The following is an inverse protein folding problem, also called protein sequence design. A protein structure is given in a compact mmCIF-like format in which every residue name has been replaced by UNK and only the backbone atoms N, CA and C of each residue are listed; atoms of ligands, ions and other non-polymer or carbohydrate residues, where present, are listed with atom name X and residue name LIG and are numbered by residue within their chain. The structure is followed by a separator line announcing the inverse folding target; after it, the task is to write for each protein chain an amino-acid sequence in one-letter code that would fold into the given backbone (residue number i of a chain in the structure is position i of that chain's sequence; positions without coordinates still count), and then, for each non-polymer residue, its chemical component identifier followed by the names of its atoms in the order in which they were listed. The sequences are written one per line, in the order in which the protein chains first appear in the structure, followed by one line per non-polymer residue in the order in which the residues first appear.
data_IF_481848167477
#
_entry.id   IF_481848167477
#
_cell.length_a   1.000
_cell.length_b   1.000
_cell.length_c   1.000
_cell.angle_alpha   90.00
_cell.angle_beta   90.00
_cell.angle_gamma   90.00
#
_symmetry.space_group_name_H-M   'P 1'
#
loop_
_entity.id
_entity.type
_entity.pdbx_description
1 polymer ?
#
# COMPACT_ATOMS: atom_id res chain seq x y z
N UNK A 1 1.71 -9.90 -9.27
CA UNK A 1 1.80 -10.80 -8.25
C UNK A 1 0.64 -10.50 -7.07
N UNK A 2 0.22 -9.48 -7.05
CA UNK A 2 -1.23 -9.21 -6.04
C UNK A 2 -2.38 -10.10 -6.35
N UNK A 3 -2.56 -10.39 -7.80
CA UNK A 3 -3.59 -11.16 -8.25
C UNK A 3 -3.63 -12.93 -8.07
N UNK A 4 -1.96 -13.17 -8.28
CA UNK A 4 -1.77 -14.53 -7.69
C UNK A 4 -1.54 -14.97 -6.03
N UNK A 5 -1.68 -13.82 -5.75
CA UNK A 5 -1.78 -14.19 -4.02
C UNK A 5 -3.16 -13.94 -3.42
N UNK A 6 -3.88 -13.26 -3.88
CA UNK A 6 -5.05 -13.43 -3.04
C UNK A 6 -5.97 -12.40 -3.75
N UNK A 7 -6.02 -12.87 -5.38
CA UNK A 7 -7.33 -12.75 -6.43
C UNK A 7 -7.95 -11.34 -6.81
N UNK A 8 -6.80 -10.00 -6.38
CA UNK A 8 -7.06 -9.02 -6.62
C UNK A 8 -6.03 -8.09 -7.26
N UNK A 9 -6.09 -6.83 -7.84
CA UNK A 9 -4.77 -6.39 -7.87
C UNK A 9 -4.52 -5.42 -7.17
N UNK A 10 -3.37 -4.99 -7.39
CA UNK A 10 -3.12 -4.03 -5.65
C UNK A 10 -4.26 -2.40 -5.63
N UNK A 11 -4.50 -2.02 -6.95
CA UNK A 11 -5.95 -1.25 -7.14
C UNK A 11 -6.88 -1.42 -6.55
N UNK A 12 -7.31 -2.85 -6.49
CA UNK A 12 -9.01 -2.95 -6.27
C UNK A 12 -8.54 -3.14 -4.86
N UNK A 13 -7.43 -3.88 -4.12
CA UNK A 13 -7.26 -3.95 -2.78
C UNK A 13 -7.58 -2.47 -2.12
N UNK A 14 -6.69 -1.71 -2.22
CA UNK A 14 -6.95 -0.13 -1.98
C UNK A 14 -8.32 0.52 -1.96
N UNK A 15 -8.82 0.24 -3.25
CA UNK A 15 -10.11 0.59 -3.64
C UNK A 15 -11.33 -0.12 -2.88
N UNK A 16 -11.34 -1.22 -2.43
CA UNK A 16 -12.12 -2.22 -1.64
C UNK A 16 -11.93 -2.04 -0.14
N UNK A 17 -10.98 -1.57 0.43
CA UNK A 17 -10.33 -1.95 1.68
C UNK A 17 -10.00 -1.29 2.71
N UNK A 18 -10.04 0.45 1.63
CA UNK A 18 -10.00 1.97 2.03
C UNK A 18 -11.12 1.99 2.66
N UNK A 19 -11.76 2.22 4.24
CA UNK A 19 -13.15 2.63 4.98
C UNK A 19 -12.86 3.12 6.16
N UNK A 20 -13.01 4.74 5.77
CA UNK A 20 -13.18 4.86 6.87
C UNK A 20 -14.11 5.49 8.50
N UNK A 21 -15.06 4.25 8.09
CA UNK A 21 -15.78 3.35 9.25
C UNK A 21 -14.84 2.31 9.90
N UNK A 22 -13.78 1.86 9.69
CA UNK A 22 -13.29 0.76 9.87
C UNK A 22 -12.14 1.30 10.93
N UNK A 23 -12.00 0.22 11.90
CA UNK A 23 -10.97 0.71 12.74
C UNK A 23 -9.75 0.68 11.54
N UNK A 24 -8.59 1.43 12.19
CA UNK A 24 -7.54 2.01 11.28
C UNK A 24 -7.90 2.34 9.64
N UNK A 25 -8.85 2.43 9.27
CA UNK A 25 -9.37 2.84 7.69
C UNK A 25 -8.99 1.33 7.02
N UNK A 26 -9.17 0.82 7.96
CA UNK A 26 -8.92 -0.68 6.88
C UNK A 26 -7.56 -1.59 6.55
N UNK A 27 -6.71 -0.39 7.57
CA UNK A 27 -5.21 -1.00 7.41
C UNK A 27 -4.80 -1.50 8.61
N UNK A 28 -4.10 -2.67 8.13
CA UNK A 28 -3.32 -4.07 8.67
C UNK A 28 -2.57 -3.34 9.19
N UNK A 29 -1.47 -2.37 7.99
CA UNK A 29 0.09 -2.44 8.73
C UNK A 29 0.17 -0.60 8.30
N UNK A 30 1.25 0.23 9.18
CA UNK A 30 1.26 1.38 8.46
C UNK A 30 3.19 1.76 9.80
N UNK A 31 3.50 2.77 8.59
CA UNK A 31 5.16 3.09 9.22
C UNK A 31 4.82 4.23 10.35
N UNK A 32 5.36 4.22 11.25
CA UNK A 32 5.34 4.65 12.66
C UNK A 32 4.16 5.00 13.77
N UNK A 33 4.06 5.63 14.09
CA UNK A 33 2.63 5.47 15.57
C UNK A 33 1.20 5.97 14.96
N UNK A 34 1.09 6.63 13.53
CA UNK A 34 0.07 7.16 13.12
C UNK A 34 -0.04 7.03 12.06
N UNK A 35 -0.93 6.89 11.53
CA UNK A 35 -1.41 6.67 10.15
C UNK A 35 -1.21 7.52 9.16
N UNK A 36 -0.24 7.80 7.80
CA UNK A 36 -0.09 9.03 7.11
C UNK A 36 -1.09 8.65 5.81
N UNK A 37 -0.86 9.92 4.81
CA UNK A 37 -1.84 10.03 3.96
C UNK A 37 -0.72 9.08 2.81
N UNK A 38 0.39 8.93 3.26
CA UNK A 38 1.43 7.91 1.85
C UNK A 38 0.94 6.61 2.30
N UNK A 39 0.72 5.91 3.86
CA UNK A 39 0.78 4.94 4.09
C UNK A 39 -0.78 4.41 3.42
N UNK A 40 -2.05 4.79 2.84
CA UNK A 40 -3.17 4.39 2.22
C UNK A 40 -3.08 4.50 1.06
N UNK A 41 -2.05 4.61 0.40
CA UNK A 41 -1.93 4.65 -0.96
C UNK A 41 -0.97 3.10 -1.14
N UNK A 42 -0.75 1.86 -0.28
CA UNK A 42 0.28 1.54 -0.50
C UNK A 42 -0.61 -0.34 0.18
N UNK A 43 -0.80 -0.92 -1.00
CA UNK A 43 -2.08 -2.14 -1.06
C UNK A 43 -1.40 -2.85 0.01
N UNK A 44 -0.30 -3.25 0.26
CA UNK A 44 0.05 -3.96 0.76
C UNK A 44 -0.09 -3.56 2.53
N UNK A 45 -0.34 -2.72 2.71
CA UNK A 45 -0.74 -2.00 4.39
C UNK A 45 -2.29 -2.31 4.25
N UNK A 46 -3.23 -3.06 3.06
CA UNK A 46 -4.60 -3.04 3.68
C UNK A 46 -4.65 -4.75 3.36
N UNK A 47 -3.24 -6.04 3.43
CA UNK A 47 -3.34 -7.40 3.78
C UNK A 47 -3.47 -8.00 4.86
N UNK A 48 -4.42 -8.69 4.61
CA UNK A 48 -3.92 -9.97 6.24
C UNK A 48 -2.62 -10.34 5.97
N UNK A 49 -2.56 -10.88 7.76
CA UNK A 49 -1.06 -11.29 7.65
C UNK A 49 -0.90 -12.91 6.53
N UNK A 50 -1.94 -13.62 6.64
CA UNK A 50 -2.01 -15.07 5.54
C UNK A 50 -1.99 -14.40 4.08
N UNK A 51 -2.09 -13.60 3.70
CA UNK A 51 -2.43 -12.47 2.18
C UNK A 51 -0.86 -11.84 1.44
N UNK A 52 -0.56 -11.05 3.02
CA UNK A 52 1.11 -10.56 3.00
C UNK A 52 2.12 -12.05 2.92
N UNK A 53 1.97 -13.36 3.48
CA UNK A 53 2.95 -14.08 3.72
C UNK A 53 2.85 -14.73 1.84
N UNK A 54 1.84 -14.76 1.66
CA UNK A 54 1.37 -15.69 0.35
C UNK A 54 1.98 -14.49 -0.47
N UNK A 55 2.23 -13.50 -0.35
CA UNK A 55 3.22 -11.93 -1.51
C UNK A 55 4.40 -12.45 -1.34
N UNK A 56 4.71 -12.77 -0.43
CA UNK A 56 6.16 -12.09 0.10
C UNK A 56 7.03 -13.39 -0.26
N UNK A 57 6.33 -14.72 -0.46
CA UNK A 57 6.49 -15.97 -0.58
C UNK A 57 7.03 -15.85 -2.14
N UNK A 58 5.59 -15.52 -2.93
CA UNK A 58 5.73 -15.46 -4.62
C UNK A 58 6.90 -14.85 -4.91
N UNK A 59 6.90 -13.38 -4.25
CA UNK A 59 8.08 -12.59 -4.73
C UNK A 59 9.42 -13.10 -4.44
N UNK A 60 9.80 -13.67 -3.25
CA UNK A 60 11.02 -14.06 -2.88
C UNK A 60 11.16 -15.69 -4.03
N UNK A 61 10.31 -16.24 -4.11
CA UNK A 61 10.53 -17.21 -5.12
C UNK A 61 11.71 -17.15 -6.40
N UNK A 62 10.11 -15.88 -6.91
CA UNK A 62 10.45 -15.06 -7.96
C UNK A 62 11.70 -14.50 -8.20
N UNK A 63 12.25 -13.50 -6.90
CA UNK A 63 13.87 -12.85 -7.23
C UNK A 63 15.20 -14.45 -6.75
N UNK A 64 14.64 -15.14 -6.26
CA UNK A 64 15.59 -16.38 -6.41
C UNK A 64 16.14 -17.05 -7.64
N UNK A 65 14.47 -17.15 -8.66
CA UNK A 65 14.73 -17.67 -9.74
C UNK A 65 15.92 -16.76 -10.75
N UNK A 66 15.41 -15.58 -10.45
CA UNK A 66 16.32 -14.25 -11.50
C UNK A 66 17.41 -13.75 -10.80
N UNK A 67 17.89 -14.57 -9.53
CA UNK A 67 19.53 -14.31 -9.28
C UNK A 67 20.34 -15.94 -9.59
N UNK A 68 19.48 -17.04 -10.11
CA UNK A 68 19.74 -18.03 -10.45
C UNK A 68 20.53 -17.96 -12.23
N UNK A 69 19.72 -16.85 -12.54
CA UNK A 69 20.13 -16.59 -14.05
C UNK A 69 21.16 -15.32 -14.17
N UNK A 70 21.05 -14.76 -13.05
CA UNK A 70 22.41 -14.02 -12.72
C UNK A 70 23.93 -14.50 -12.89
N UNK A 71 23.24 -15.72 -11.77
CA UNK A 71 24.80 -16.76 -11.41
C UNK A 71 25.19 -17.27 -12.42
N UNK A 72 24.48 -17.62 -13.56
CA UNK A 72 25.05 -18.44 -15.54
C UNK A 72 25.18 -17.34 -15.92
N UNK A 73 25.17 -15.99 -15.73
CA UNK A 73 25.53 -15.08 -16.77
C UNK A 73 24.21 -15.27 -17.83
N UNK A 74 23.43 -15.20 -17.63
CA UNK A 74 22.50 -15.02 -18.53
C UNK A 74 21.90 -14.44 -18.60
N UNK A 75 21.54 -13.33 -20.33
CA UNK A 75 21.29 -11.70 -19.34
C UNK A 75 19.86 -11.97 -19.93
N UNK A 76 19.02 -11.08 -19.12
CA UNK A 76 17.27 -11.53 -18.96
C UNK A 76 16.95 -9.36 -19.61
N UNK A 77 15.93 -9.50 -20.51
CA UNK A 77 15.43 -8.74 -21.31
C UNK A 77 13.66 -8.56 -20.56
N UNK A 78 13.09 -7.38 -20.46
CA UNK A 78 11.60 -7.63 -19.94
C UNK A 78 11.00 -8.71 -20.39
N UNK A 79 11.24 -9.30 -21.78
CA UNK A 79 10.07 -10.15 -22.31
C UNK A 79 10.52 -11.58 -21.99
N UNK A 80 11.71 -11.86 -21.30
CA UNK A 80 12.09 -12.65 -20.68
C UNK A 80 11.90 -12.87 -19.03
N UNK A 81 11.72 -11.84 -18.15
CA UNK A 81 10.96 -11.48 -17.00
C UNK A 81 9.60 -12.07 -16.90
N UNK A 82 8.81 -11.43 -17.87
CA UNK A 82 7.32 -11.39 -17.72
C UNK A 82 7.32 -12.93 -18.39
N UNK A 83 7.78 -14.19 -19.27
CA UNK A 83 7.45 -15.42 -19.04
C UNK A 83 7.88 -16.21 -17.69
N UNK A 84 9.17 -16.13 -17.42
CA UNK A 84 9.70 -16.59 -16.61
C UNK A 84 8.86 -16.36 -15.44
N UNK A 85 7.80 -14.82 -15.12
CA UNK A 85 6.77 -14.87 -14.22
C UNK A 85 5.74 -15.60 -14.37
N UNK A 86 5.19 -15.68 -15.49
CA UNK A 86 4.41 -16.40 -15.81
C UNK A 86 4.48 -18.27 -15.72
N UNK A 87 5.17 -18.81 -16.24
CA UNK A 87 6.13 -19.77 -16.48
C UNK A 87 5.85 -20.64 -14.58
N UNK A 88 6.53 -19.55 -13.95
CA UNK A 88 6.42 -19.88 -12.35
C UNK A 88 4.93 -19.83 -11.79
N UNK A 89 3.72 -18.93 -12.07
CA UNK A 89 2.89 -18.74 -11.62
C UNK A 89 1.55 -20.12 -11.67
N UNK A 90 1.84 -20.39 -13.31
CA UNK A 90 1.69 -21.48 -13.87
C UNK A 90 2.36 -22.82 -12.86
N UNK A 91 3.39 -22.91 -12.56
CA UNK A 91 4.15 -24.11 -11.97
C UNK A 91 3.40 -24.62 -10.98
N UNK A 92 3.13 -23.30 -9.66
CA UNK A 92 2.44 -23.01 -8.47
C UNK A 92 0.93 -23.23 -8.36
N UNK A 93 0.25 -23.29 -9.55
CA UNK A 93 -0.97 -23.46 -9.83
C UNK A 93 -1.74 -21.72 -9.23
N UNK A 94 -1.00 -20.97 -9.38
CA UNK A 94 -1.64 -19.62 -9.38
C UNK A 94 -2.27 -19.25 -10.36
N UNK A 95 -3.02 -18.24 -10.19
CA UNK A 95 -3.93 -17.46 -11.48
C UNK A 95 -2.75 -16.42 -12.04
N UNK A 96 -3.29 -16.14 -13.28
CA UNK A 96 -2.70 -15.75 -13.50
C UNK A 96 -3.71 -13.48 -14.13
N UNK A 97 -3.24 -12.73 -13.92
CA UNK A 97 -4.03 -11.84 -14.20
C UNK A 97 -3.70 -11.27 -16.12
N UNK A 98 -5.08 -11.69 -16.77
CA UNK A 98 -4.94 -11.34 -17.77
C UNK A 98 -5.54 -9.66 -18.62
N UNK A 99 -5.71 -9.40 -17.66
CA UNK A 99 -6.32 -8.05 -18.07
C UNK A 99 -5.84 -7.18 -16.81
N UNK A 100 -5.75 -5.72 -17.05
CA UNK A 100 -5.24 -4.83 -16.33
C UNK A 100 -6.27 -4.53 -14.73
N UNK A 101 -7.28 -5.43 -14.74
CA UNK A 101 -8.14 -4.83 -13.53
C UNK A 101 -9.33 -4.18 -13.88
N UNK A 102 -10.26 -4.22 -13.13
CA UNK A 102 -11.35 -3.26 -13.05
C UNK A 102 -11.29 -1.73 -12.24
N UNK A 103 -10.29 -1.42 -11.63
CA UNK A 103 -9.80 -0.28 -10.83
C UNK A 103 -8.41 0.11 -11.05
N UNK A 104 -8.66 1.41 -11.92
CA UNK A 104 -7.44 2.16 -12.25
C UNK A 104 -6.61 2.27 -11.00
N UNK A 105 -5.21 2.58 -10.86
CA UNK A 105 -4.43 2.95 -9.73
C UNK A 105 -4.77 4.70 -9.34
N UNK A 106 -5.13 5.12 -10.14
CA UNK A 106 -5.99 6.79 -9.91
C UNK A 106 -7.01 6.31 -9.30
N UNK A 107 -7.74 5.76 -9.35
CA UNK A 107 -9.13 5.84 -8.58
C UNK A 107 -8.79 5.33 -7.41
N UNK A 108 -7.96 3.83 -7.10
CA UNK A 108 -7.70 3.49 -6.23
C UNK A 108 -7.17 4.61 -5.16
N UNK A 109 -6.00 5.63 -5.63
CA UNK A 109 -5.72 6.69 -4.83
C UNK A 109 -6.87 7.92 -4.54
N UNK A 110 -7.39 8.34 -5.16
CA UNK A 110 -8.42 9.10 -4.96
C UNK A 110 -9.52 8.81 -4.05
N UNK A 111 -9.54 7.44 -4.05
CA UNK A 111 -10.35 6.74 -2.88
C UNK A 111 -9.87 7.18 -1.36
N UNK A 112 -9.14 6.24 -1.63
CA UNK A 112 -8.23 6.05 -0.32
C UNK A 112 -7.41 7.76 0.58
N UNK A 113 -7.04 8.42 -0.65
CA UNK A 113 -7.40 9.92 0.47
C UNK A 113 -8.50 10.40 0.81
N UNK A 114 -9.68 10.42 0.01
CA UNK A 114 -11.14 10.61 0.45
C UNK A 114 -11.19 9.76 1.76
N UNK A 115 -11.42 8.77 1.76
CA UNK A 115 -11.41 8.01 3.23
C UNK A 115 -10.57 8.47 4.31
N UNK A 116 -9.14 9.34 3.89
CA UNK A 116 -7.91 9.10 4.83
C UNK A 116 -8.76 10.71 5.55
N UNK A 117 -9.20 11.59 4.71
CA UNK A 117 -9.40 12.68 4.56
C UNK A 117 -10.50 12.67 6.03
N UNK A 118 -11.57 11.53 5.45
CA UNK A 118 -12.92 11.63 7.04
C UNK A 118 -12.37 10.90 7.95
N UNK A 119 -11.64 9.67 7.60
CA UNK A 119 -10.75 9.29 9.27
C UNK A 119 -10.02 10.09 9.71
N UNK A 120 -9.47 11.32 9.20
CA UNK A 120 -8.41 12.33 9.82
C UNK A 120 -9.50 13.34 10.64
N UNK A 121 -10.68 13.75 9.93
CA UNK A 121 -11.61 14.33 10.51
C UNK A 121 -12.13 13.78 11.64
N UNK A 122 -13.10 12.72 11.37
CA UNK A 122 -13.58 11.57 12.68
C UNK A 122 -12.45 11.71 14.10
N UNK A 123 -11.10 11.35 13.77
CA UNK A 123 -10.00 11.58 15.02
C UNK A 123 -9.94 12.94 15.86
N UNK A 124 -10.23 14.12 14.73
CA UNK A 124 -9.86 15.82 14.94
C UNK A 124 -11.31 15.40 16.16
N UNK A 125 -12.63 15.03 15.40
CA UNK A 125 -14.01 15.55 16.11
C UNK A 125 -13.84 14.98 17.39
N UNK A 126 -13.39 13.61 17.76
CA UNK A 126 -13.49 12.48 19.29
C UNK A 126 -12.45 12.73 19.70
N UNK A 127 -11.35 14.02 19.47
CA UNK A 127 -10.48 14.53 20.77
C UNK A 127 -11.24 15.51 21.48
N UNK A 128 -10.55 15.49 23.06
CA UNK A 128 -11.08 16.01 24.04
C UNK A 128 -10.73 17.78 23.99
N UNK A 129 -11.20 18.79 24.69
CA UNK A 129 -10.90 20.05 24.46
C UNK A 129 -9.72 20.65 24.77
N UNK A 130 -9.23 19.95 25.63
CA UNK A 130 -7.25 19.97 25.87
C UNK A 130 -6.84 19.21 24.82
N UNK A 131 -6.90 18.29 24.24
CA UNK A 131 -5.89 17.30 22.96
C UNK A 131 -6.43 18.70 21.84
N UNK A 132 -7.49 19.05 21.96
CA UNK A 132 -7.58 20.05 20.59
C UNK A 132 -6.86 21.26 20.54
N UNK A 133 -6.81 21.64 22.05
CA UNK A 133 -6.06 23.06 21.82
C UNK A 133 -4.56 22.81 22.02
N UNK A 134 -4.36 21.32 22.60
CA UNK A 134 -2.81 21.08 22.52
C UNK A 134 -2.33 21.28 21.15
N UNK A 135 -2.88 20.07 20.24
CA UNK A 135 -2.54 20.08 18.75
C UNK A 135 -2.96 21.57 18.03
N UNK A 136 -3.48 22.61 18.25
CA UNK A 136 -3.91 24.01 17.67
C UNK A 136 -2.39 24.63 18.62
N UNK A 137 -1.83 24.86 19.67
CA UNK A 137 -1.24 25.40 20.39
C UNK A 137 0.33 24.91 19.55
N UNK A 138 0.58 23.69 18.94
CA UNK A 138 1.70 22.65 18.35
C UNK A 138 1.35 23.13 16.52
N UNK A 139 0.48 23.05 16.27
CA UNK A 139 0.46 23.76 14.78
C UNK A 139 0.97 25.54 14.80
N UNK A 140 0.63 26.25 15.38
CA UNK A 140 0.75 27.43 15.93
C UNK A 140 2.69 27.78 16.02
N UNK A 141 3.17 27.13 16.71
CA UNK A 141 4.44 27.02 16.99
C UNK A 141 5.45 26.33 15.41
N UNK A 142 4.80 25.59 15.07
CA UNK A 142 5.02 25.37 13.69
C UNK A 142 5.11 26.28 12.47
N UNK A 143 3.79 27.20 12.64
CA UNK A 143 3.95 28.52 11.88
C UNK A 143 5.22 29.26 12.21
N UNK A 144 4.71 29.44 13.45
CA UNK A 144 6.11 30.39 13.95
C UNK A 144 7.76 30.27 13.38
N UNK A 145 7.98 28.69 13.60
CA UNK A 145 9.29 28.55 12.86
C UNK A 145 9.69 28.36 12.02
N UNK A 146 8.40 28.15 10.68
CA UNK A 146 8.55 28.15 9.41
C UNK A 146 8.79 30.17 9.03
N UNK A 147 8.30 30.77 9.47
CA UNK A 147 8.46 32.17 9.67
C UNK A 147 9.16 32.65 10.08
N UNK A 148 10.23 32.10 10.62
CA UNK A 148 11.44 32.75 11.16
C UNK A 148 12.82 32.18 10.51
N UNK A 149 12.47 31.29 9.79
CA UNK A 149 13.33 30.36 8.70
C UNK A 149 13.27 31.00 7.53
N UNK A 150 11.95 31.88 6.87
CA UNK A 150 12.00 32.67 5.93
C UNK A 150 12.55 34.19 5.67
N UNK A 151 13.09 34.68 6.96
CA UNK A 151 13.65 35.95 7.18
C UNK A 151 15.39 35.81 7.19
#
# INVERSE_FOLDING_TARGET
MHWAAHKHTAAEVIYQRADAEKENMGLTSWSGDNIHRSDVEVAKNYLTEAELDALNKIVTAYLDIAEVHALNQEPMYMKDWLETIDDYLKMTRRDILTTSGHVSHKQAIEKAHAEYDKYKNRLEDNLSPVEKDFIASIGALEQIADSNIRE
#
